data_IF_073395331486
#
_entry.id   IF_073395331486
#
_cell.length_a   1.000
_cell.length_b   1.000
_cell.length_c   1.000
_cell.angle_alpha   90.00
_cell.angle_beta   90.00
_cell.angle_gamma   90.00
#
_symmetry.space_group_name_H-M   'P 1'
#
loop_
_entity.id
_entity.type
_entity.pdbx_description
1 polymer ?
#
# COMPACT_ATOMS: atom_id res chain seq x y z
N UNK A 1 6.04 15.86 -21.28
CA UNK A 1 6.73 16.51 -20.65
C UNK A 1 7.96 16.24 -20.27
N UNK A 2 9.37 17.17 -20.03
CA UNK A 2 10.53 16.75 -20.17
C UNK A 2 10.73 16.63 -18.72
N UNK A 3 10.96 15.07 -18.50
CA UNK A 3 11.55 15.28 -16.96
C UNK A 3 12.74 16.43 -16.71
N UNK A 4 12.54 17.03 -15.92
CA UNK A 4 13.80 17.56 -15.45
C UNK A 4 14.37 16.76 -14.79
N UNK A 5 15.95 17.21 -15.36
CA UNK A 5 17.22 16.05 -14.80
C UNK A 5 17.65 16.95 -13.64
N UNK A 6 17.19 16.77 -12.75
CA UNK A 6 18.52 17.18 -11.57
C UNK A 6 19.33 16.71 -11.75
N UNK A 7 20.82 17.51 -11.64
CA UNK A 7 22.12 17.17 -12.01
C UNK A 7 22.55 16.78 -10.38
N UNK A 8 23.05 16.02 -9.87
CA UNK A 8 23.16 16.13 -8.65
C UNK A 8 24.64 16.40 -8.43
N UNK A 9 24.51 17.13 -7.46
CA UNK A 9 26.11 18.58 -6.94
C UNK A 9 26.48 18.05 -6.01
N UNK A 10 27.84 17.49 -6.09
CA UNK A 10 28.83 17.27 -5.02
C UNK A 10 29.34 18.40 -4.22
N UNK A 11 28.28 18.69 -2.72
CA UNK A 11 29.02 19.61 -1.88
C UNK A 11 30.31 19.59 -1.52
N UNK A 12 31.06 18.44 -1.68
CA UNK A 12 32.51 18.35 -1.61
C UNK A 12 33.75 19.12 -2.82
N UNK A 13 32.72 19.18 -3.95
CA UNK A 13 33.86 19.78 -4.74
C UNK A 13 32.81 21.09 -5.75
N UNK A 14 31.43 20.83 -5.98
CA UNK A 14 30.82 21.74 -6.93
C UNK A 14 30.63 20.77 -7.97
N UNK A 15 31.13 19.59 -8.36
CA UNK A 15 30.92 18.82 -9.47
C UNK A 15 29.66 18.47 -9.82
N UNK A 16 29.03 18.66 -10.68
CA UNK A 16 27.77 18.59 -10.91
C UNK A 16 27.95 17.06 -11.77
N UNK A 17 26.80 16.20 -11.80
CA UNK A 17 26.68 14.76 -12.39
C UNK A 17 25.37 14.34 -12.80
N UNK A 18 24.77 14.11 -13.98
CA UNK A 18 23.79 13.06 -14.46
C UNK A 18 22.84 12.62 -13.41
N UNK A 19 23.34 11.92 -12.68
CA UNK A 19 22.66 11.10 -11.85
C UNK A 19 23.48 10.66 -10.38
N UNK A 20 22.88 9.81 -9.44
CA UNK A 20 23.23 9.87 -8.34
C UNK A 20 24.21 8.68 -8.03
N UNK A 21 24.03 7.50 -9.41
CA UNK A 21 24.97 6.53 -9.28
C UNK A 21 25.96 7.32 -9.83
N UNK A 22 26.42 8.36 -10.51
CA UNK A 22 27.58 8.82 -10.89
C UNK A 22 27.87 10.13 -9.96
N UNK A 23 27.33 10.47 -8.98
CA UNK A 23 27.77 11.11 -7.92
C UNK A 23 28.25 9.92 -7.12
N UNK A 24 28.10 9.15 -6.62
CA UNK A 24 28.29 8.22 -5.60
C UNK A 24 29.62 7.34 -6.08
N UNK A 25 29.43 7.16 -7.19
CA UNK A 25 30.74 6.91 -7.95
C UNK A 25 32.25 7.58 -7.80
N UNK A 26 32.22 8.99 -7.69
CA UNK A 26 32.54 10.15 -7.62
C UNK A 26 33.39 10.51 -6.16
N UNK A 27 32.50 9.81 -5.40
CA UNK A 27 33.11 9.98 -3.83
C UNK A 27 34.19 9.28 -3.75
N UNK A 28 34.72 8.25 -4.66
CA UNK A 28 35.86 7.69 -3.95
C UNK A 28 37.23 9.06 -4.12
N UNK A 29 36.72 9.85 -4.98
CA UNK A 29 38.22 10.95 -5.22
C UNK A 29 38.30 11.32 -3.72
N UNK A 30 37.12 11.69 -2.69
CA UNK A 30 37.01 12.28 -1.75
C UNK A 30 37.40 11.57 -0.86
N UNK A 31 37.16 9.99 -1.16
CA UNK A 31 37.95 9.16 -0.07
C UNK A 31 36.54 8.96 0.90
N UNK A 32 35.33 9.11 0.87
CA UNK A 32 34.10 8.92 1.24
C UNK A 32 33.49 7.83 0.95
N UNK A 33 32.61 7.29 2.27
CA UNK A 33 31.59 6.31 1.65
C UNK A 33 30.20 6.77 1.70
N UNK A 34 29.72 6.64 0.66
CA UNK A 34 28.37 7.05 0.50
C UNK A 34 27.42 7.30 2.01
N UNK A 35 27.52 6.50 2.95
CA UNK A 35 26.55 6.99 4.44
C UNK A 35 27.74 8.13 4.81
N UNK A 36 28.77 8.62 4.72
CA UNK A 36 30.11 9.40 5.54
C UNK A 36 29.30 10.53 4.91
N UNK A 37 29.60 10.35 3.00
CA UNK A 37 28.86 11.92 2.68
C UNK A 37 27.97 12.21 2.88
N UNK A 38 26.79 11.46 3.14
CA UNK A 38 25.19 12.12 3.64
C UNK A 38 25.28 12.76 5.18
N UNK A 39 26.45 11.99 5.82
CA UNK A 39 26.33 12.60 7.41
C UNK A 39 27.00 13.66 7.40
N UNK A 40 28.26 13.79 6.68
CA UNK A 40 29.04 14.94 6.40
C UNK A 40 28.40 16.35 5.96
N UNK A 41 27.79 15.99 5.10
CA UNK A 41 27.00 17.05 4.32
C UNK A 41 25.22 17.78 4.47
N UNK A 42 24.92 16.10 4.80
CA UNK A 42 23.15 15.82 5.07
C UNK A 42 22.85 15.68 6.49
N UNK A 43 23.70 16.41 7.08
CA UNK A 43 23.12 15.66 8.43
C UNK A 43 21.84 15.53 9.09
N UNK A 44 20.86 14.33 9.39
CA UNK A 44 19.62 14.67 9.67
C UNK A 44 19.66 13.54 11.22
N UNK A 45 18.74 14.25 11.78
CA UNK A 45 18.46 14.03 13.17
C UNK A 45 17.03 13.30 14.01
N UNK A 46 17.08 12.15 14.24
CA UNK A 46 15.87 11.93 15.37
C UNK A 46 15.34 13.03 15.47
N UNK A 47 13.48 13.20 15.15
CA UNK A 47 12.84 13.98 15.71
C UNK A 47 12.50 13.70 17.50
N UNK A 48 12.96 12.89 18.13
CA UNK A 48 12.33 12.19 19.19
C UNK A 48 13.95 12.44 20.43
N UNK A 49 14.63 11.60 19.57
CA UNK A 49 15.66 11.67 20.52
C UNK A 49 17.25 12.44 20.54
N UNK A 50 16.81 12.94 18.82
CA UNK A 50 18.62 13.80 18.21
C UNK A 50 19.30 12.94 17.80
N UNK A 51 19.14 11.25 17.78
CA UNK A 51 20.48 11.09 17.26
C UNK A 51 20.11 10.76 15.57
N UNK A 52 21.87 10.68 15.20
CA UNK A 52 21.86 10.78 13.75
C UNK A 52 20.89 9.63 13.12
N UNK A 53 20.13 10.12 12.03
CA UNK A 53 18.78 9.10 11.50
C UNK A 53 20.14 8.19 10.38
N UNK A 54 19.55 6.99 10.83
CA UNK A 54 20.24 5.16 10.25
C UNK A 54 20.69 5.50 8.36
N UNK A 55 21.21 5.92 8.06
CA UNK A 55 21.49 5.60 6.46
C UNK A 55 21.41 4.21 6.38
N UNK A 56 20.11 4.24 5.22
CA UNK A 56 19.90 2.65 4.62
C UNK A 56 20.07 2.63 3.23
N UNK A 57 19.36 3.90 2.95
CA UNK A 57 19.84 4.55 1.19
C UNK A 57 19.47 5.98 1.00
N UNK A 58 19.95 6.56 0.24
CA UNK A 58 19.48 8.17 -0.22
C UNK A 58 18.27 8.57 0.11
N UNK A 59 17.51 7.89 -0.23
CA UNK A 59 16.00 8.36 -0.37
C UNK A 59 15.05 7.89 1.08
N UNK A 60 15.28 6.82 1.40
CA UNK A 60 14.98 6.59 2.88
C UNK A 60 16.04 7.51 4.02
N UNK A 61 16.96 7.73 3.70
CA UNK A 61 17.49 8.91 4.95
C UNK A 61 17.35 10.00 4.80
N UNK A 62 17.11 10.83 3.37
CA UNK A 62 16.39 11.94 3.35
C UNK A 62 15.05 11.92 2.90
N UNK A 63 14.15 11.35 3.64
CA UNK A 63 12.85 11.05 3.57
C UNK A 63 12.03 10.74 4.93
N UNK A 64 12.97 10.49 5.76
CA UNK A 64 12.79 10.05 7.33
C UNK A 64 13.47 10.88 8.30
N UNK A 65 12.48 10.44 9.40
CA UNK A 65 12.88 12.10 10.14
C UNK A 65 12.42 11.14 11.76
N UNK A 66 12.35 9.98 11.80
CA UNK A 66 12.92 9.06 12.60
C UNK A 66 13.98 7.48 12.34
N UNK A 67 14.48 7.11 13.18
CA UNK A 67 14.92 5.89 13.03
C UNK A 67 14.08 4.49 13.00
N UNK A 68 12.58 4.68 13.86
CA UNK A 68 12.22 3.80 14.15
C UNK A 68 10.47 4.08 14.58
N UNK A 69 9.55 3.69 14.59
CA UNK A 69 8.55 4.07 14.98
C UNK A 69 7.98 3.65 16.17
N UNK A 70 9.09 3.44 17.13
CA UNK A 70 9.02 3.41 18.61
C UNK A 70 9.32 5.05 19.11
N UNK A 71 10.69 5.90 18.41
CA UNK A 71 10.38 6.91 18.76
C UNK A 71 9.51 7.64 17.64
N UNK A 72 8.88 7.63 16.86
CA UNK A 72 8.07 8.04 16.16
C UNK A 72 6.34 8.26 17.22
N UNK A 73 6.24 7.01 17.93
CA UNK A 73 5.00 7.06 18.94
C UNK A 73 5.33 8.08 20.18
N UNK A 74 6.65 7.78 20.69
CA UNK A 74 7.26 8.77 21.68
C UNK A 74 7.34 9.82 21.64
N UNK A 75 7.67 10.56 20.27
CA UNK A 75 7.77 11.96 19.99
C UNK A 75 5.92 12.28 20.04
N UNK A 76 5.05 11.47 19.14
CA UNK A 76 3.40 11.88 18.98
C UNK A 76 3.03 12.06 20.64
N UNK A 77 3.81 11.33 21.65
CA UNK A 77 2.71 11.55 22.81
C UNK A 77 3.30 13.02 23.44
N UNK A 78 4.76 13.22 22.77
CA UNK A 78 5.02 14.26 23.63
C UNK A 78 4.78 16.05 23.07
N UNK A 79 4.98 15.57 21.85
CA UNK A 79 3.96 16.62 20.82
C UNK A 79 3.07 17.43 20.87
N UNK A 80 2.83 18.67 20.64
CA UNK A 80 1.80 19.20 20.72
C UNK A 80 0.45 18.78 19.36
N UNK A 81 -0.57 18.30 19.82
CA UNK A 81 -1.50 18.07 18.48
C UNK A 81 -1.02 18.81 17.02
N UNK A 82 -1.82 20.14 17.20
CA UNK A 82 -1.27 21.22 16.42
C UNK A 82 -0.15 20.73 15.43
N UNK A 83 1.32 20.09 16.05
CA UNK A 83 2.62 20.01 15.36
C UNK A 83 2.13 18.98 14.83
N UNK A 84 1.58 18.21 15.76
CA UNK A 84 1.53 16.29 15.32
C UNK A 84 0.62 16.75 13.59
N UNK A 85 -0.71 17.41 13.99
CA UNK A 85 -1.28 17.65 12.73
C UNK A 85 -0.43 17.93 11.24
N UNK A 86 0.41 19.27 12.07
CA UNK A 86 1.11 19.79 10.39
C UNK A 86 2.48 18.80 10.08
N UNK A 87 2.88 18.02 10.72
CA UNK A 87 3.77 16.76 10.65
C UNK A 87 2.69 15.77 9.67
N UNK A 88 2.14 15.50 9.93
CA UNK A 88 1.31 14.16 9.12
C UNK A 88 0.35 15.04 7.71
N UNK A 89 -0.27 16.04 7.64
CA UNK A 89 -0.60 16.95 6.78
C UNK A 89 0.87 17.04 5.64
N UNK A 90 1.96 17.31 6.27
CA UNK A 90 3.02 17.60 5.12
C UNK A 90 3.51 15.98 4.55
N UNK A 91 3.72 14.98 5.67
CA UNK A 91 3.86 14.03 5.26
C UNK A 91 3.44 12.97 3.85
N UNK A 92 1.74 13.39 4.74
CA UNK A 92 0.49 12.53 3.13
C UNK A 92 1.17 13.88 2.00
N UNK A 93 1.18 15.17 2.14
CA UNK A 93 1.38 15.86 0.74
C UNK A 93 2.70 15.63 0.19
N UNK A 94 3.82 15.26 0.69
CA UNK A 94 5.66 15.08 0.34
C UNK A 94 5.25 13.60 -0.47
N UNK A 95 4.58 12.45 0.34
CA UNK A 95 4.04 11.35 -0.55
C UNK A 95 3.57 11.43 -1.84
N UNK A 96 2.33 12.46 -1.92
CA UNK A 96 1.60 12.46 -2.89
C UNK A 96 2.45 13.11 -4.01
N UNK A 97 2.91 13.95 -3.51
CA UNK A 97 4.31 14.62 -4.85
C UNK A 97 5.25 13.62 -5.20
N UNK A 98 5.56 12.98 -4.29
CA UNK A 98 6.70 12.03 -4.82
C UNK A 98 6.13 10.91 -5.13
N UNK A 99 5.14 10.25 -4.72
CA UNK A 99 4.62 9.10 -5.64
C UNK A 99 3.70 9.74 -6.72
N UNK A 100 3.47 10.85 -7.16
CA UNK A 100 2.40 11.26 -8.04
C UNK A 100 0.90 10.53 -8.35
N UNK A 101 0.39 10.34 -6.76
CA UNK A 101 -0.81 9.22 -6.56
C UNK A 101 -1.58 10.60 -5.74
N UNK A 102 -2.48 10.17 -6.38
CA UNK A 102 -4.06 11.35 -6.25
C UNK A 102 -4.54 10.21 -5.25
N UNK A 103 -4.11 9.14 -4.62
CA UNK A 103 -5.22 8.30 -3.66
C UNK A 103 -4.29 8.27 -2.65
N UNK A 104 -5.09 8.16 -1.15
CA UNK A 104 -4.67 8.25 0.38
C UNK A 104 -3.76 6.80 0.18
N UNK A 105 -3.07 6.85 1.51
CA UNK A 105 -2.11 5.45 1.88
C UNK A 105 -3.19 4.62 2.24
N UNK A 106 -3.64 3.51 1.95
CA UNK A 106 -4.19 2.19 2.38
C UNK A 106 -3.35 1.85 4.34
N UNK A 107 -4.71 1.15 4.99
CA UNK A 107 -4.13 0.79 6.54
C UNK A 107 -2.63 -0.19 5.99
N UNK A 108 -2.77 -0.78 5.53
CA UNK A 108 -1.70 -2.03 4.79
C UNK A 108 -0.16 -0.92 4.53
N UNK A 109 -0.73 0.19 3.95
CA UNK A 109 0.61 0.98 3.52
C UNK A 109 1.30 1.66 4.55
N UNK A 110 0.27 2.34 5.18
CA UNK A 110 0.45 2.82 6.64
C UNK A 110 1.62 2.40 7.76
N UNK A 111 1.08 1.21 7.60
CA UNK A 111 2.11 -0.12 8.51
C UNK A 111 3.33 0.09 7.98
N UNK A 112 3.51 -0.01 6.50
CA UNK A 112 4.73 -0.32 5.92
C UNK A 112 5.70 1.03 6.02
N UNK A 113 5.02 2.26 6.16
CA UNK A 113 5.63 3.91 6.37
C UNK A 113 6.08 4.43 7.82
N UNK A 114 6.60 5.53 7.60
CA UNK A 114 6.93 5.69 9.24
C UNK A 114 6.10 6.52 9.52
N UNK A 115 5.05 6.29 9.47
CA UNK A 115 3.53 6.73 9.37
C UNK A 115 3.23 6.18 10.86
N UNK A 116 1.84 6.75 11.53
CA UNK A 116 0.97 5.94 12.27
C UNK A 116 0.15 5.51 11.67
N UNK A 117 -0.69 4.76 13.04
CA UNK A 117 -1.96 3.58 12.46
C UNK A 117 -3.23 4.79 12.11
N UNK A 118 -4.26 4.22 11.27
CA UNK A 118 -5.38 4.92 10.83
C UNK A 118 -5.96 5.62 12.40
N UNK A 119 -5.85 4.58 13.32
CA UNK A 119 -6.80 4.66 14.55
C UNK A 119 -6.09 5.91 15.55
N UNK A 120 -4.71 6.09 14.96
CA UNK A 120 -4.09 7.67 15.56
C UNK A 120 -4.46 8.76 14.70
N UNK A 121 -4.90 8.59 13.62
CA UNK A 121 -5.35 9.69 12.49
C UNK A 121 -6.51 10.17 12.96
N UNK A 122 -7.56 9.24 12.89
CA UNK A 122 -8.76 9.34 13.72
C UNK A 122 -8.79 10.18 15.52
N UNK A 123 -8.04 9.55 15.82
CA UNK A 123 -7.73 10.24 17.16
C UNK A 123 -7.73 11.84 17.54
N UNK A 124 -6.41 12.04 16.32
CA UNK A 124 -6.06 13.55 16.07
C UNK A 124 -6.62 14.10 15.15
N UNK A 125 -7.37 14.04 14.38
CA UNK A 125 -7.95 14.84 13.35
C UNK A 125 -9.52 14.44 13.35
N UNK A 126 -10.19 13.45 13.69
CA UNK A 126 -11.62 13.10 14.08
C UNK A 126 -12.03 11.95 12.41
N UNK A 127 -11.15 12.30 11.67
CA UNK A 127 -11.77 11.35 10.55
C UNK A 127 -10.22 11.52 9.67
N UNK A 128 -9.78 9.93 9.38
CA UNK A 128 -8.96 9.60 8.20
C UNK A 128 -8.96 10.69 7.08
N UNK A 129 -10.30 9.95 6.53
CA UNK A 129 -10.83 10.72 5.15
C UNK A 129 -10.57 12.65 5.46
N UNK A 130 -11.05 13.19 6.32
CA UNK A 130 -10.45 14.38 6.49
C UNK A 130 -9.60 14.94 6.07
N UNK A 131 -8.65 14.66 6.54
CA UNK A 131 -7.25 14.88 6.77
C UNK A 131 -6.71 14.77 4.81
N UNK A 132 -7.32 13.48 4.72
CA UNK A 132 -6.97 13.36 3.42
C UNK A 132 -7.22 14.17 2.29
N UNK A 133 -9.05 14.26 2.46
CA UNK A 133 -9.46 15.49 1.63
C UNK A 133 -8.75 16.63 1.48
N UNK A 134 -8.58 17.41 2.88
CA UNK A 134 -7.65 18.63 3.00
C UNK A 134 -6.34 18.54 2.22
N UNK A 135 -5.79 17.57 2.30
CA UNK A 135 -4.81 17.62 0.90
C UNK A 135 -4.74 16.88 -0.13
N UNK A 136 -5.77 17.20 -0.54
CA UNK A 136 -6.73 16.48 -1.67
C UNK A 136 -6.29 15.25 -2.11
N UNK A 137 -6.52 14.41 -1.22
CA UNK A 137 -6.05 13.11 -1.53
C UNK A 137 -7.27 12.31 -1.92
N UNK A 138 -7.82 11.49 -2.78
CA UNK A 138 -9.04 10.77 -2.51
C UNK A 138 -8.76 9.13 -1.66
N UNK A 139 -9.26 9.33 -0.63
CA UNK A 139 -9.66 7.84 0.19
C UNK A 139 -10.14 6.78 -1.06
N UNK A 140 -9.19 5.28 -1.16
CA UNK A 140 -9.64 4.68 -1.58
C UNK A 140 -10.84 3.92 -1.19
N UNK A 141 -11.51 4.24 0.05
CA UNK A 141 -12.91 3.42 0.52
C UNK A 141 -13.71 4.73 0.65
N UNK A 142 -13.68 5.04 -0.62
CA UNK A 142 -14.77 5.91 -0.82
C UNK A 142 -16.22 4.53 -1.08
N UNK A 143 -16.46 4.39 0.12
CA UNK A 143 -17.82 3.51 0.15
C UNK A 143 -18.79 3.71 -1.38
N UNK A 144 -18.65 2.88 -1.85
CA UNK A 144 -19.57 2.54 -2.79
C UNK A 144 -21.19 2.57 -2.22
N UNK A 145 -21.37 4.17 -2.11
CA UNK A 145 -22.58 4.55 -1.45
C UNK A 145 -23.92 4.09 -1.81
N UNK A 146 -23.96 3.84 -3.04
CA UNK A 146 -25.09 3.06 -3.38
C UNK A 146 -24.80 1.16 -3.73
N UNK A 147 -25.49 0.80 -2.43
CA UNK A 147 -25.32 -0.67 -2.50
C UNK A 147 -25.74 -0.87 -3.89
N UNK A 148 -25.06 -2.13 -4.63
CA UNK A 148 -25.42 -2.52 -6.41
C UNK A 148 -26.97 -2.98 -6.21
N UNK A 149 -27.48 -2.21 -6.95
CA UNK A 149 -28.97 -2.41 -6.71
C UNK A 149 -29.24 -3.99 -7.44
N UNK A 150 -29.26 -5.05 -6.63
CA UNK A 150 -29.23 -6.44 -7.12
C UNK A 150 -30.64 -6.56 -7.62
N UNK A 151 -31.07 -7.19 -8.83
CA UNK A 151 -32.17 -7.74 -9.37
C UNK A 151 -32.37 -9.01 -9.59
N UNK A 152 -32.90 -9.40 -8.39
CA UNK A 152 -33.09 -11.08 -8.08
C UNK A 152 -33.69 -11.25 -9.78
N UNK A 153 -34.90 -10.65 -10.37
CA UNK A 153 -35.58 -11.24 -11.18
C UNK A 153 -34.78 -11.45 -12.57
N UNK A 154 -33.58 -10.88 -12.80
CA UNK A 154 -32.82 -11.53 -13.75
C UNK A 154 -32.19 -12.60 -13.46
N UNK A 155 -32.12 -13.31 -13.13
CA UNK A 155 -31.28 -14.45 -12.24
C UNK A 155 -31.87 -15.55 -12.11
N UNK A 156 -33.75 -15.41 -12.35
CA UNK A 156 -34.48 -16.70 -11.98
C UNK A 156 -33.38 -17.68 -12.23
N UNK A 157 -33.40 -19.02 -11.00
CA UNK A 157 -33.10 -20.08 -11.51
C UNK A 157 -31.16 -20.38 -11.31
N UNK A 158 -31.05 -18.96 -11.13
CA UNK A 158 -29.23 -19.24 -10.66
C UNK A 158 -29.01 -19.46 -8.99
N UNK A 159 -27.44 -20.33 -9.44
CA UNK A 159 -27.36 -20.84 -7.92
C UNK A 159 -25.55 -20.40 -7.15
N UNK A 160 -25.34 -20.14 -6.18
CA UNK A 160 -24.39 -20.01 -5.49
C UNK A 160 -23.31 -21.57 -5.32
N UNK A 161 -22.85 -22.14 -6.27
CA UNK A 161 -21.53 -22.90 -5.35
C UNK A 161 -20.45 -22.40 -4.71
N UNK A 162 -20.74 -22.97 -3.25
CA UNK A 162 -19.29 -22.37 -2.43
C UNK A 162 -18.37 -24.21 -2.56
N UNK A 163 -17.05 -23.75 -2.65
CA UNK A 163 -16.30 -24.90 -2.93
C UNK A 163 -16.02 -25.61 -1.20
N UNK A 164 -16.19 -26.99 -1.56
CA UNK A 164 -16.15 -27.93 -0.62
C UNK A 164 -15.14 -27.79 0.23
N UNK A 165 -13.68 -26.74 0.03
CA UNK A 165 -12.60 -26.15 1.27
C UNK A 165 -12.53 -25.01 1.61
N UNK A 166 -14.05 -24.12 1.39
CA UNK A 166 -14.26 -23.02 2.11
C UNK A 166 -14.36 -23.26 3.30
N UNK A 167 -13.91 -23.13 4.63
CA UNK A 167 -14.25 -23.58 6.00
C UNK A 167 -14.99 -22.02 6.53
N UNK A 168 -15.01 -20.77 5.88
CA UNK A 168 -15.99 -19.94 6.52
C UNK A 168 -16.83 -19.57 5.38
N UNK A 169 -18.31 -19.77 4.80
CA UNK A 169 -18.60 -19.58 4.01
C UNK A 169 -19.28 -18.27 3.81
N UNK A 170 -19.85 -17.39 2.91
CA UNK A 170 -20.59 -16.29 3.11
C UNK A 170 -22.08 -16.68 3.78
N UNK A 171 -23.17 -15.99 4.12
CA UNK A 171 -23.81 -16.32 4.78
C UNK A 171 -24.46 -15.57 3.53
N UNK A 172 -25.75 -15.99 2.14
CA UNK A 172 -25.81 -15.26 1.74
C UNK A 172 -27.12 -15.80 1.05
N UNK A 173 -28.09 -14.56 1.60
CA UNK A 173 -29.36 -14.76 2.00
C UNK A 173 -30.46 -14.92 0.66
N UNK A 174 -29.84 -13.72 -0.15
CA UNK A 174 -30.42 -13.67 -1.93
C UNK A 174 -30.01 -14.46 -2.73
N UNK A 175 -29.91 -15.82 -2.68
CA UNK A 175 -29.70 -17.09 -3.38
C UNK A 175 -29.57 -18.25 -3.14
N UNK A 176 -30.27 -19.07 -3.77
CA UNK A 176 -29.74 -20.77 -3.50
C UNK A 176 -28.41 -21.24 -3.44
N UNK A 177 -27.97 -21.65 -2.35
CA UNK A 177 -26.41 -22.07 -2.42
C UNK A 177 -26.32 -23.45 -2.23
N UNK A 178 -25.51 -24.35 -3.28
CA UNK A 178 -24.82 -25.59 -2.95
C UNK A 178 -23.30 -25.75 -2.71
N UNK A 179 -23.18 -26.98 -1.68
CA UNK A 179 -21.56 -27.23 -1.64
C UNK A 179 -21.03 -27.89 -2.93
N UNK A 180 -19.94 -27.67 -3.48
CA UNK A 180 -19.93 -28.75 -4.48
C UNK A 180 -18.02 -28.41 -4.51
N UNK A 181 -17.38 -29.38 -5.22
CA UNK A 181 -16.07 -29.20 -5.38
C UNK A 181 -15.79 -28.35 -6.57
N UNK A 182 -15.28 -27.07 -6.85
CA UNK A 182 -14.62 -26.13 -7.39
C UNK A 182 -13.58 -26.37 -8.22
N UNK A 183 -13.10 -26.06 -9.55
CA UNK A 183 -12.08 -26.47 -10.18
C UNK A 183 -10.73 -24.84 -9.62
N UNK A 184 -11.70 -24.01 -9.76
CA UNK A 184 -11.36 -22.46 -9.21
C UNK A 184 -11.93 -21.94 -7.64
N UNK A 185 -11.38 -21.11 -7.35
CA UNK A 185 -11.56 -20.20 -6.60
C UNK A 185 -12.53 -20.88 -5.22
N UNK A 186 -13.26 -19.67 -4.19
CA UNK A 186 -14.30 -19.93 -3.00
C UNK A 186 -15.57 -20.18 -3.71
N UNK A 187 -16.33 -19.50 -5.04
CA UNK A 187 -17.23 -19.02 -5.08
C UNK A 187 -17.39 -19.82 -6.73
N UNK A 188 -18.50 -19.68 -7.61
CA UNK A 188 -19.16 -19.82 -8.83
C UNK A 188 -20.45 -19.60 -8.95
N UNK A 189 -21.23 -19.44 -9.71
CA UNK A 189 -22.03 -19.01 -10.38
C UNK A 189 -22.98 -19.58 -11.16
N UNK A 190 -23.67 -19.93 -10.96
CA UNK A 190 -24.20 -20.80 -12.10
C UNK A 190 -25.53 -20.83 -12.35
N UNK A 191 -26.06 -20.52 -14.07
CA UNK A 191 -27.38 -20.11 -14.66
C UNK A 191 -27.81 -21.51 -15.42
N UNK A 192 -28.64 -21.67 -14.44
CA UNK A 192 -29.63 -22.88 -14.81
C UNK A 192 -28.77 -24.39 -15.20
N UNK A 193 -28.31 -24.88 -14.05
CA UNK A 193 -27.35 -25.96 -14.41
C UNK A 193 -26.11 -25.79 -14.98
N UNK A 194 -25.44 -24.73 -15.45
CA UNK A 194 -24.17 -24.40 -16.02
C UNK A 194 -23.57 -22.75 -15.41
N UNK A 195 -22.44 -24.43 -14.64
CA UNK A 195 -21.74 -23.32 -14.24
C UNK A 195 -20.87 -22.29 -15.20
N UNK A 196 -21.59 -20.62 -14.66
CA UNK A 196 -20.45 -19.63 -15.42
C UNK A 196 -19.45 -19.74 -15.18
N UNK A 197 -18.47 -19.65 -16.09
CA UNK A 197 -16.61 -20.05 -16.13
C UNK A 197 -16.05 -18.84 -15.82
N UNK A 198 -17.23 -18.58 -14.44
CA UNK A 198 -16.63 -17.62 -13.50
C UNK A 198 -16.63 -17.70 -11.51
N UNK A 199 -15.49 -17.74 -11.92
CA UNK A 199 -14.83 -18.34 -10.36
C UNK A 199 -14.63 -16.62 -9.40
N UNK A 200 -14.54 -16.87 -8.09
CA UNK A 200 -14.45 -16.01 -6.74
C UNK A 200 -13.42 -16.23 -5.85
N UNK A 201 -12.21 -16.06 -5.66
CA UNK A 201 -11.41 -16.27 -4.93
C UNK A 201 -11.51 -15.38 -3.69
N UNK A 202 -11.87 -15.71 -2.67
CA UNK A 202 -11.46 -14.71 -1.83
C UNK A 202 -10.84 -14.79 -0.55
N UNK A 203 -10.20 -13.63 -0.30
CA UNK A 203 -8.39 -14.00 0.37
C UNK A 203 -8.97 -12.69 1.67
N UNK A 204 -8.41 -13.11 2.85
CA UNK A 204 -8.34 -12.28 3.42
C UNK A 204 -6.90 -11.37 3.63
N UNK A 205 -7.12 -10.25 3.94
CA UNK A 205 -5.36 -8.89 3.69
C UNK A 205 -4.39 -10.21 4.53
N UNK A 206 -4.72 -10.19 5.21
CA UNK A 206 -3.00 -11.41 5.63
C UNK A 206 -3.17 -12.45 4.67
N UNK A 207 -3.99 -13.47 4.14
CA UNK A 207 -3.82 -14.66 3.22
C UNK A 207 -3.19 -13.87 2.26
N UNK A 208 -3.41 -12.51 1.51
CA UNK A 208 -3.13 -11.93 -0.04
C UNK A 208 -1.69 -11.77 0.18
N UNK A 209 -1.46 -11.24 2.28
CA UNK A 209 0.10 -10.68 2.18
C UNK A 209 1.05 -11.58 1.72
N UNK A 210 0.33 -13.30 2.64
CA UNK A 210 1.17 -14.44 2.77
C UNK A 210 1.17 -14.74 1.16
N UNK A 211 0.32 -14.89 0.04
CA UNK A 211 0.55 -15.12 -1.37
C UNK A 211 1.42 -14.58 -1.97
N UNK A 212 1.29 -12.67 -1.40
CA UNK A 212 2.37 -12.18 -2.24
C UNK A 212 3.63 -12.34 -1.98
N UNK A 213 3.93 -12.98 -0.74
CA UNK A 213 5.22 -13.11 -0.49
C UNK A 213 5.82 -14.57 -0.83
N UNK A 214 5.33 -15.64 -0.31
CA UNK A 214 5.68 -17.32 -0.44
C UNK A 214 5.12 -17.91 -1.16
N UNK A 215 3.83 -17.42 -1.55
CA UNK A 215 2.88 -18.57 -2.13
C UNK A 215 3.15 -17.96 -3.65
N UNK A 216 3.29 -16.39 -3.57
CA UNK A 216 3.23 -16.11 -5.66
C UNK A 216 3.44 -16.62 -6.51
N UNK A 217 4.30 -17.76 -6.56
CA UNK A 217 4.26 -18.89 -7.47
C UNK A 217 3.29 -19.38 -8.14
N UNK A 218 3.16 -20.06 -6.85
CA UNK A 218 1.46 -21.15 -6.97
C UNK A 218 0.54 -20.60 -7.16
N UNK A 219 0.08 -19.05 -7.09
CA UNK A 219 -0.78 -18.44 -7.16
C UNK A 219 -1.35 -18.29 -8.71
N UNK A 220 0.73 -17.20 -8.99
CA UNK A 220 0.54 -17.33 -10.47
C UNK A 220 -0.13 -18.35 -11.31
N UNK A 221 0.48 -20.01 -11.06
CA UNK A 221 0.02 -21.26 -11.81
C UNK A 221 -1.27 -21.32 -11.65
N UNK A 222 -1.81 -20.73 -10.42
CA UNK A 222 -3.14 -20.75 -10.40
C UNK A 222 -3.94 -19.89 -11.65
N UNK A 223 -3.95 -18.38 -11.56
CA UNK A 223 -4.73 -17.29 -12.16
C UNK A 223 -3.87 -18.13 -13.85
N UNK A 224 -2.41 -18.73 -14.32
CA UNK A 224 -2.32 -19.35 -15.79
C UNK A 224 -3.33 -20.51 -16.16
N UNK A 225 -4.06 -21.43 -15.49
CA UNK A 225 -4.37 -22.13 -16.00
C UNK A 225 -6.03 -21.72 -15.69
N UNK A 226 -6.41 -20.80 -14.77
CA UNK A 226 -7.47 -20.33 -15.23
C UNK A 226 -7.63 -19.41 -16.60
N UNK A 227 -6.69 -18.55 -16.73
CA UNK A 227 -6.56 -18.14 -18.42
C UNK A 227 -6.31 -18.75 -19.80
N UNK A 228 -5.75 -19.83 -19.19
CA UNK A 228 -5.64 -21.10 -20.19
C UNK A 228 -7.28 -21.76 -20.38
N UNK A 229 -7.97 -22.03 -19.49
CA UNK A 229 -9.27 -22.48 -19.77
C UNK A 229 -10.37 -21.33 -19.84
N UNK A 230 -10.11 -20.54 -20.05
CA UNK A 230 -11.20 -18.98 -20.53
C UNK A 230 -11.87 -19.14 -19.36
N UNK A 231 -11.29 -18.92 -18.21
CA UNK A 231 -11.98 -19.21 -16.93
C UNK A 231 -11.74 -17.91 -16.38
N UNK A 232 -13.12 -17.14 -16.01
CA UNK A 232 -12.97 -15.52 -15.18
C UNK A 232 -12.65 -15.95 -13.98
N UNK A 233 -11.43 -15.15 -13.36
CA UNK A 233 -10.75 -15.08 -12.30
C UNK A 233 -10.90 -14.17 -11.61
N UNK A 234 -11.82 -13.73 -10.37
CA UNK A 234 -12.00 -12.78 -9.72
C UNK A 234 -11.37 -12.75 -8.25
N UNK A 235 -10.31 -11.73 -7.45
CA UNK A 235 -9.79 -12.24 -5.96
C UNK A 235 -10.85 -11.09 -5.60
N UNK A 236 -11.38 -11.18 -4.33
CA UNK A 236 -12.38 -10.36 -3.56
C UNK A 236 -11.90 -10.26 -1.93
#
# INVERSE_FOLDING_TARGET
>A
MAKIIMSSICRGCGKSFKSDRSLHAHLKAHKLKIKEYYYKYFPRRDRYDNKLINFINKDNYLSSDFNNKTNLKKWMAHVAPETAKAYFKNFLLNRKEKKDLEFAPCQVELRSLMSPSVTYYQKVFGDYNEICEEVGLSTKYETISEPLKFSPEKYEGGKIYIDTREQRPLVIDSYPTEVKGLKYGDYAFSDKDLTCNCYIERKSIQDLIGTLSGGYERFCDEIERAETENANFIVL
#
